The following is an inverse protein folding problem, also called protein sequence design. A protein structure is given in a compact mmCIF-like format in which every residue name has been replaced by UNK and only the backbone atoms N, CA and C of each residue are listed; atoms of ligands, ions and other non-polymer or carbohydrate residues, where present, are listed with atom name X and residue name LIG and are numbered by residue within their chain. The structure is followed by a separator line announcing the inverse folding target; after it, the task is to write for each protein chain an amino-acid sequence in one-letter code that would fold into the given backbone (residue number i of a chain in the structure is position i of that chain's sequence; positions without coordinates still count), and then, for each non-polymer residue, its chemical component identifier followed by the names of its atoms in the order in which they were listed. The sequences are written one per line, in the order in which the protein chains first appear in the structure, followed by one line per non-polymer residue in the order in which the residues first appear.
data_IF_641142913677
#
_entry.id   IF_641142913677
#
_cell.length_a   1.000
_cell.length_b   1.000
_cell.length_c   1.000
_cell.angle_alpha   90.00
_cell.angle_beta   90.00
_cell.angle_gamma   90.00
#
_symmetry.space_group_name_H-M   'P 1'
#
loop_
_entity.id
_entity.type
_entity.pdbx_description
1 polymer ?
#
# COMPACT_ATOMS: atom_id res chain seq x y z
N UNK A 1 9.48 -16.01 -0.92
CA UNK A 1 8.76 -15.40 -1.86
C UNK A 1 8.13 -17.00 -2.96
N UNK A 2 6.77 -17.06 -3.39
CA UNK A 2 6.37 -17.86 -3.88
C UNK A 2 5.24 -18.47 -3.33
N UNK A 3 4.91 -18.25 -2.46
CA UNK A 3 3.27 -18.61 -1.94
C UNK A 3 2.35 -17.83 -2.29
N UNK A 4 1.29 -18.42 -3.12
CA UNK A 4 0.36 -17.56 -3.53
C UNK A 4 -0.67 -16.64 -2.92
N UNK A 5 -0.60 -17.02 -1.88
CA UNK A 5 -1.58 -15.74 -0.59
C UNK A 5 -0.57 -14.67 -0.96
N UNK A 6 0.76 -14.41 -0.65
CA UNK A 6 1.98 -13.61 -0.88
C UNK A 6 1.57 -12.77 -1.95
N UNK A 7 0.87 -12.88 -2.87
CA UNK A 7 1.16 -12.81 -4.53
C UNK A 7 0.91 -10.93 -4.41
N UNK A 8 0.07 -10.89 -3.65
CA UNK A 8 -0.57 -9.74 -3.81
C UNK A 8 0.64 -8.54 -2.92
N UNK A 9 1.49 -9.39 -1.83
CA UNK A 9 2.62 -8.22 -1.36
C UNK A 9 3.64 -7.75 -2.38
N UNK A 10 3.50 -7.91 -2.90
CA UNK A 10 4.68 -7.71 -4.62
C UNK A 10 4.49 -6.19 -4.74
N UNK A 11 5.47 -5.08 -3.75
CA UNK A 11 5.70 -3.49 -4.24
C UNK A 11 6.66 -3.37 -5.20
N UNK A 12 6.23 -3.02 -6.18
CA UNK A 12 6.96 -2.28 -7.20
C UNK A 12 8.13 -1.57 -6.64
N UNK A 13 8.93 -1.60 -7.10
CA UNK A 13 10.66 -0.28 -6.02
C UNK A 13 9.99 0.82 -6.62
N UNK A 14 9.61 1.09 -7.86
CA UNK A 14 9.02 2.61 -8.45
C UNK A 14 7.63 3.18 -7.43
N UNK A 15 6.79 1.89 -7.15
CA UNK A 15 5.51 2.57 -6.02
C UNK A 15 6.18 3.28 -4.38
N UNK A 16 7.19 2.12 -4.21
CA UNK A 16 8.09 2.22 -3.14
C UNK A 16 8.62 3.82 -2.65
N UNK A 17 9.36 3.87 -3.92
CA UNK A 17 9.58 5.04 -4.15
C UNK A 17 9.25 6.28 -4.24
N UNK A 18 8.33 6.17 -4.65
CA UNK A 18 7.09 7.21 -4.62
C UNK A 18 6.55 7.50 -3.45
N UNK A 19 5.96 6.64 -2.72
CA UNK A 19 5.60 6.55 -1.34
C UNK A 19 6.76 7.27 -0.11
N UNK A 20 7.89 6.81 -0.58
CA UNK A 20 9.01 7.66 0.23
C UNK A 20 9.40 8.97 0.01
N UNK A 21 8.90 9.55 -1.54
CA UNK A 21 9.34 10.82 -1.77
C UNK A 21 7.90 11.17 -0.94
N UNK A 22 6.63 11.24 -0.94
CA UNK A 22 5.63 11.76 -0.52
C UNK A 22 5.59 11.69 0.81
N UNK A 23 6.17 10.46 1.67
CA UNK A 23 6.82 10.80 3.10
C UNK A 23 7.27 11.30 3.30
N UNK A 24 7.97 12.10 3.17
CA UNK A 24 8.98 13.12 3.24
C UNK A 24 8.48 14.56 3.85
N UNK A 25 7.00 14.67 3.35
CA UNK A 25 6.30 16.20 3.41
C UNK A 25 5.10 15.47 4.32
N UNK A 26 4.87 14.34 4.73
CA UNK A 26 3.51 14.14 5.14
C UNK A 26 3.83 13.79 6.70
N UNK A 27 3.51 14.84 8.01
CA UNK A 27 3.87 14.34 9.59
C UNK A 27 3.27 13.07 9.97
N UNK A 28 2.28 13.36 8.65
CA UNK A 28 1.09 11.92 9.61
C UNK A 28 1.60 10.69 9.65
N UNK A 29 2.21 10.90 9.17
CA UNK A 29 3.41 8.92 8.91
C UNK A 29 4.42 9.02 10.16
N UNK A 30 4.81 9.80 11.00
CA UNK A 30 6.01 9.70 11.57
C UNK A 30 5.50 8.86 12.63
N UNK A 31 6.78 7.31 13.10
CA UNK A 31 6.22 6.49 13.78
C UNK A 31 4.99 5.72 13.31
N UNK A 32 4.44 5.76 12.20
CA UNK A 32 3.71 4.94 11.54
C UNK A 32 4.31 3.81 10.67
N UNK A 33 3.65 2.91 10.64
CA UNK A 33 4.23 1.75 9.78
C UNK A 33 3.17 0.98 8.70
N UNK A 34 3.21 1.77 7.39
CA UNK A 34 1.97 1.98 6.72
C UNK A 34 2.49 0.88 5.58
N UNK A 35 1.40 0.03 5.47
CA UNK A 35 1.11 -0.99 4.46
C UNK A 35 1.27 -0.75 2.85
N UNK A 36 1.80 -0.97 1.92
CA UNK A 36 2.39 -0.30 0.74
C UNK A 36 1.94 -1.36 -0.54
N UNK A 37 0.86 -1.47 -1.20
CA UNK A 37 0.24 -2.48 -1.89
C UNK A 37 0.19 -1.86 -3.29
N UNK A 38 0.51 -2.20 -4.47
CA UNK A 38 -0.24 -1.97 -5.77
C UNK A 38 -1.89 -1.77 -5.74
N UNK A 39 -2.35 -0.84 -6.23
CA UNK A 39 -3.82 -0.54 -6.56
C UNK A 39 -4.54 -1.39 -7.21
N UNK A 40 -4.15 -2.39 -8.01
CA UNK A 40 -4.64 -3.30 -8.92
C UNK A 40 -4.17 -4.55 -8.24
N UNK A 41 -3.60 -4.97 -7.08
CA UNK A 41 -3.64 -6.29 -6.47
C UNK A 41 -5.16 -6.25 -5.62
N UNK A 42 -5.32 -7.91 -5.68
CA UNK A 42 -6.77 -8.37 -5.26
C UNK A 42 -6.81 -7.75 -3.82
N UNK A 43 -6.37 -7.60 -3.20
CA UNK A 43 -6.29 -7.08 -1.63
C UNK A 43 -6.72 -5.21 -1.94
N UNK A 44 -6.27 -4.53 -2.28
CA UNK A 44 -6.54 -3.51 -2.55
C UNK A 44 -7.53 -3.06 -3.17
N UNK A 45 -7.92 -4.03 -4.70
CA UNK A 45 -9.73 -4.13 -4.83
C UNK A 45 -10.79 -4.36 -3.69
N UNK A 46 -10.36 -5.53 -3.07
CA UNK A 46 -11.09 -5.68 -2.08
C UNK A 46 -11.76 -4.54 -0.95
N UNK A 47 -10.31 -3.63 -0.80
CA UNK A 47 -10.98 -2.45 0.22
C UNK A 47 -11.22 -1.25 -0.48
N UNK A 48 -11.21 -1.06 -1.72
CA UNK A 48 -11.88 0.01 -2.83
C UNK A 48 -13.54 -0.11 -2.71
N UNK A 49 -14.08 -0.93 -2.55
CA UNK A 49 -15.55 -1.16 -2.33
C UNK A 49 -16.02 -0.59 -0.77
N UNK A 50 -15.28 -0.85 0.11
CA UNK A 50 -15.93 -0.66 1.26
C UNK A 50 -16.15 1.18 1.68
N UNK A 51 -17.69 1.72 1.77
CA UNK A 51 -17.99 2.63 2.28
C UNK A 51 -17.29 3.15 3.09
N UNK A 52 -16.86 4.08 3.13
CA UNK A 52 -15.97 4.86 4.31
C UNK A 52 -17.52 5.35 5.24
N UNK A 53 -18.10 5.11 6.34
CA UNK A 53 -18.95 5.10 6.87
C UNK A 53 -18.47 6.75 7.61
N UNK A 54 -19.41 7.60 7.71
CA UNK A 54 -19.25 8.97 8.55
C UNK A 54 -18.20 9.13 9.72
#
# INVERSE_FOLDING_TARGET
MGDPVLAGNLTRRVDFALFMVEALTNDTLVQEAPAIVGCRTPSALAHTGAPHDL
#
